data_IF_878912439704
#
_entry.id   IF_878912439704
#
_cell.length_a   1.000
_cell.length_b   1.000
_cell.length_c   1.000
_cell.angle_alpha   90.00
_cell.angle_beta   90.00
_cell.angle_gamma   90.00
#
_symmetry.space_group_name_H-M   'P 1'
#
loop_
_entity.id
_entity.type
_entity.pdbx_description
1 polymer ?
#
# COMPACT_ATOMS: atom_id res chain seq x y z
N UNK A 1 -47.18 3.56 -22.30
CA UNK A 1 -45.58 3.55 -22.12
C UNK A 1 -45.05 3.51 -21.50
N UNK A 2 -44.23 1.85 -21.83
CA UNK A 2 -43.15 1.42 -20.89
C UNK A 2 -42.01 2.00 -20.97
N UNK A 3 -41.82 2.98 -19.94
CA UNK A 3 -40.67 3.59 -19.50
C UNK A 3 -39.32 2.45 -19.33
N UNK A 4 -38.23 2.50 -20.64
CA UNK A 4 -37.34 1.78 -20.22
C UNK A 4 -36.66 2.70 -19.45
N UNK A 5 -36.33 2.21 -18.28
CA UNK A 5 -35.30 2.81 -17.23
C UNK A 5 -33.99 2.14 -17.55
N UNK A 6 -33.25 3.18 -18.65
CA UNK A 6 -32.08 2.29 -18.78
C UNK A 6 -31.14 2.70 -17.71
N UNK A 7 -30.40 1.42 -17.17
CA UNK A 7 -29.78 1.29 -16.04
C UNK A 7 -29.03 2.34 -16.05
N UNK A 8 -28.13 2.96 -15.50
CA UNK A 8 -27.29 4.04 -15.34
C UNK A 8 -26.00 2.86 -15.98
N UNK A 9 -24.93 3.22 -16.66
CA UNK A 9 -23.73 2.96 -16.73
C UNK A 9 -22.89 3.19 -15.49
N UNK A 10 -22.22 1.48 -15.10
CA UNK A 10 -21.74 1.66 -14.13
C UNK A 10 -19.88 2.69 -14.34
N UNK A 11 -19.93 3.17 -13.15
CA UNK A 11 -18.70 3.84 -12.83
C UNK A 11 -17.41 3.45 -12.48
N UNK A 12 -16.36 3.64 -13.52
CA UNK A 12 -15.17 2.23 -13.05
C UNK A 12 -14.91 1.52 -14.08
N UNK A 13 -15.62 1.15 -14.42
CA UNK A 13 -15.61 -0.31 -15.61
C UNK A 13 -15.12 0.02 -16.54
N UNK A 14 -15.05 1.34 -17.45
CA UNK A 14 -14.24 2.28 -18.84
C UNK A 14 -13.94 3.14 -18.29
N UNK A 15 -12.79 3.53 -19.60
CA UNK A 15 -12.06 4.83 -19.56
C UNK A 15 -13.02 5.97 -20.24
N UNK A 16 -14.40 5.60 -20.80
CA UNK A 16 -15.00 6.47 -20.85
C UNK A 16 -15.77 7.21 -19.79
N UNK A 17 -15.92 6.33 -18.63
CA UNK A 17 -16.57 6.42 -17.30
C UNK A 17 -16.04 6.20 -16.29
N UNK A 18 -14.83 6.93 -16.17
CA UNK A 18 -13.83 6.52 -14.93
C UNK A 18 -15.07 7.12 -13.78
N UNK A 19 -14.39 6.17 -12.70
CA UNK A 19 -15.03 6.74 -10.89
C UNK A 19 -13.75 7.82 -10.54
N UNK A 20 -14.11 8.51 -9.67
CA UNK A 20 -13.42 9.05 -8.82
C UNK A 20 -12.56 8.33 -8.09
N UNK A 21 -12.46 7.14 -7.24
CA UNK A 21 -11.39 6.17 -6.94
C UNK A 21 -12.33 4.49 -6.70
N UNK A 22 -11.23 3.84 -6.07
CA UNK A 22 -11.57 2.98 -5.69
C UNK A 22 -12.60 2.52 -4.55
N UNK A 23 -12.23 3.46 -3.72
CA UNK A 23 -13.84 3.55 -2.50
C UNK A 23 -15.02 3.92 -2.79
N UNK A 24 -14.95 5.09 -3.86
CA UNK A 24 -16.38 5.95 -4.56
C UNK A 24 -16.71 4.61 -4.99
N UNK A 25 -16.30 3.64 -5.84
CA UNK A 25 -16.44 2.66 -6.76
C UNK A 25 -17.14 1.74 -6.01
N UNK A 26 -16.70 1.52 -4.18
CA UNK A 26 -16.96 0.31 -3.60
C UNK A 26 -18.18 0.98 -2.87
N UNK A 27 -18.48 2.26 -2.31
CA UNK A 27 -19.70 2.75 -1.52
C UNK A 27 -20.88 2.99 -2.71
N UNK A 28 -20.77 3.31 -3.62
CA UNK A 28 -21.51 3.28 -4.86
C UNK A 28 -22.37 1.87 -5.37
N UNK A 29 -21.66 1.05 -4.79
CA UNK A 29 -22.17 -0.47 -5.16
C UNK A 29 -21.76 -1.16 -6.69
N UNK A 30 -21.05 -0.11 -7.54
CA UNK A 30 -20.77 -0.14 -8.50
C UNK A 30 -19.99 -1.68 -8.61
N UNK A 31 -19.10 -2.31 -7.62
CA UNK A 31 -18.07 -2.87 -7.68
C UNK A 31 -18.53 -4.63 -8.33
N UNK A 32 -17.34 -4.95 -8.94
CA UNK A 32 -17.75 -6.75 -9.57
C UNK A 32 -16.73 -7.32 -9.09
N UNK A 33 -16.41 -7.28 -7.82
CA UNK A 33 -15.14 -7.98 -6.98
C UNK A 33 -13.59 -7.53 -7.15
N UNK A 34 -12.46 -8.17 -7.06
CA UNK A 34 -11.25 -7.62 -7.22
C UNK A 34 -10.92 -7.12 -8.28
N UNK A 35 -9.87 -6.44 -8.68
CA UNK A 35 -9.43 -6.06 -10.16
C UNK A 35 -9.67 -4.88 -10.48
N UNK A 36 -9.56 -4.92 -11.91
CA UNK A 36 -8.99 -3.57 -12.61
C UNK A 36 -10.01 -2.58 -12.91
N UNK A 37 -10.04 -1.45 -12.35
CA UNK A 37 -11.06 -0.78 -12.96
C UNK A 37 -10.39 0.85 -13.67
N UNK A 38 -11.27 1.61 -13.56
CA UNK A 38 -10.75 2.95 -14.07
C UNK A 38 -10.82 4.38 -13.33
N UNK A 39 -10.16 4.77 -13.17
CA UNK A 39 -10.46 6.56 -11.78
C UNK A 39 -9.80 7.36 -12.90
N UNK A 40 -10.35 8.88 -12.55
CA UNK A 40 -10.01 9.94 -12.83
C UNK A 40 -10.41 10.86 -11.55
N UNK A 41 -9.29 10.71 -10.29
CA UNK A 41 -9.37 11.76 -9.65
C UNK A 41 -9.02 13.04 -9.53
N UNK A 42 -8.83 13.48 -10.69
CA UNK A 42 -8.70 14.96 -11.24
C UNK A 42 -9.87 15.35 -12.19
N UNK A 43 -10.56 14.23 -12.69
CA UNK A 43 -11.48 14.74 -13.38
C UNK A 43 -11.34 15.43 -14.98
N UNK A 44 -9.71 14.88 -15.13
CA UNK A 44 -8.93 15.50 -16.07
C UNK A 44 -9.57 14.87 -17.18
N UNK A 45 -10.10 13.99 -17.76
CA UNK A 45 -10.26 13.20 -18.98
C UNK A 45 -9.02 12.49 -19.63
N UNK A 46 -8.10 11.95 -18.55
CA UNK A 46 -7.21 11.31 -18.55
C UNK A 46 -7.43 10.13 -17.38
N UNK A 47 -7.79 9.42 -17.68
CA UNK A 47 -8.20 8.48 -16.33
C UNK A 47 -7.34 7.18 -16.73
N UNK A 48 -6.77 6.75 -15.17
CA UNK A 48 -5.94 5.79 -14.67
C UNK A 48 -6.73 4.17 -14.84
N UNK A 49 -5.86 3.09 -15.44
CA UNK A 49 -6.30 1.96 -15.08
C UNK A 49 -5.46 1.39 -14.01
N UNK A 50 -6.32 0.87 -12.87
CA UNK A 50 -5.73 0.84 -11.22
C UNK A 50 -6.33 -0.41 -10.90
N UNK A 51 -6.04 -1.34 -9.92
CA UNK A 51 -6.14 -2.45 -9.41
C UNK A 51 -6.91 -1.62 -8.48
N UNK A 52 -8.45 -2.46 -7.70
CA UNK A 52 -9.26 -2.33 -6.43
C UNK A 52 -9.38 -3.12 -5.83
N UNK A 53 -8.93 -3.19 -4.52
CA UNK A 53 -8.94 -4.74 -3.53
C UNK A 53 -10.61 -4.53 -3.08
N UNK A 54 -11.72 -4.72 -3.38
CA UNK A 54 -13.15 -3.99 -3.02
C UNK A 54 -13.48 -5.69 -2.06
N UNK A 55 -12.71 -6.39 -1.41
CA UNK A 55 -13.56 -7.65 -0.20
C UNK A 55 -12.56 -7.43 0.46
N UNK A 56 -11.32 -7.19 1.17
CA UNK A 56 -10.59 -7.15 2.30
C UNK A 56 -10.83 -5.51 3.35
N UNK A 57 -11.62 -5.88 4.30
CA UNK A 57 -11.41 -5.14 4.97
C UNK A 57 -12.90 -4.26 4.54
N UNK A 58 -13.47 -4.48 4.14
CA UNK A 58 -14.76 -3.43 3.43
C UNK A 58 -14.45 -2.98 1.92
N UNK A 59 -13.43 -3.57 1.31
CA UNK A 59 -13.31 -2.95 0.44
C UNK A 59 -12.68 -1.43 -0.34
N UNK A 60 -12.58 -1.02 -1.45
CA UNK A 60 -12.43 0.35 -1.80
C UNK A 60 -11.17 0.66 -1.35
N UNK A 61 -9.94 -0.45 -1.56
CA UNK A 61 -8.32 0.06 -1.78
C UNK A 61 -7.64 0.08 -2.78
N UNK A 62 -7.48 1.18 -3.28
CA UNK A 62 -6.35 1.18 -3.94
C UNK A 62 -4.97 0.51 -4.22
N UNK A 63 -4.41 -0.14 -5.10
CA UNK A 63 -3.58 -0.75 -4.93
C UNK A 63 -1.97 0.49 -5.47
N UNK A 64 -1.13 0.95 -4.89
CA UNK A 64 -0.21 1.76 -4.84
C UNK A 64 0.82 1.17 -4.45
N UNK A 65 0.99 0.39 -4.05
CA UNK A 65 2.91 -0.51 -4.32
C UNK A 65 2.85 -2.11 -4.64
N UNK A 66 3.16 -2.86 -5.77
CA UNK A 66 2.97 -3.92 -5.93
C UNK A 66 4.40 -4.42 -6.43
N UNK A 67 4.82 -5.50 -6.00
CA UNK A 67 5.93 -6.11 -6.14
C UNK A 67 5.80 -7.54 -6.18
N UNK A 68 5.65 -8.49 -7.24
CA UNK A 68 4.96 -9.94 -7.11
C UNK A 68 6.20 -10.61 -7.38
N UNK A 69 6.32 -11.86 -7.08
CA UNK A 69 7.65 -12.34 -7.58
C UNK A 69 6.90 -13.39 -8.73
N UNK A 70 7.39 -13.52 -9.82
CA UNK A 70 7.08 -13.84 -10.97
C UNK A 70 7.73 -15.90 -10.52
N UNK A 71 9.21 -15.90 -9.87
CA UNK A 71 9.90 -17.09 -9.83
C UNK A 71 10.63 -17.07 -8.55
N UNK A 72 11.66 -17.67 -8.24
CA UNK A 72 12.67 -17.58 -7.08
C UNK A 72 13.94 -16.56 -7.49
N UNK A 73 13.69 -16.07 -9.03
CA UNK A 73 14.77 -14.92 -8.90
C UNK A 73 14.12 -13.56 -8.90
N UNK A 74 14.40 -12.54 -7.72
CA UNK A 74 14.14 -11.70 -7.52
C UNK A 74 14.45 -10.46 -8.85
N UNK A 75 13.91 -9.31 -9.05
CA UNK A 75 13.92 -8.50 -9.78
C UNK A 75 14.99 -7.33 -9.91
N UNK A 76 16.07 -7.56 -10.89
CA UNK A 76 17.23 -7.00 -10.69
C UNK A 76 17.04 -5.25 -10.25
N UNK A 77 16.17 -4.22 -10.86
CA UNK A 77 15.49 -3.13 -10.09
C UNK A 77 14.13 -3.08 -9.72
N UNK A 78 13.58 -2.70 -9.09
CA UNK A 78 12.09 -2.04 -8.70
C UNK A 78 11.63 -0.73 -9.49
N UNK A 79 10.47 -0.87 -10.44
CA UNK A 79 9.44 -0.05 -11.06
C UNK A 79 9.41 1.14 -10.04
N UNK A 80 10.14 1.34 -9.81
CA UNK A 80 10.02 3.43 -8.89
C UNK A 80 8.90 4.01 -9.47
N UNK A 81 8.29 4.76 -9.36
CA UNK A 81 7.08 5.69 -9.54
C UNK A 81 7.03 6.65 -9.25
N UNK A 82 7.37 7.93 -9.74
CA UNK A 82 7.91 9.39 -9.18
C UNK A 82 6.24 10.40 -8.92
N UNK A 83 5.94 9.96 -9.74
CA UNK A 83 4.21 10.58 -9.71
C UNK A 83 3.48 9.66 -9.61
N UNK A 84 2.06 9.91 -8.97
CA UNK A 84 0.63 9.09 -9.33
C UNK A 84 0.63 8.83 -10.27
N UNK A 85 0.67 9.50 -11.65
CA UNK A 85 0.14 9.10 -12.56
C UNK A 85 0.83 7.81 -13.36
N UNK A 86 2.14 7.32 -12.54
CA UNK A 86 2.77 6.29 -12.98
C UNK A 86 1.81 5.25 -12.17
N UNK A 87 0.58 5.29 -11.48
CA UNK A 87 -0.19 4.14 -11.12
C UNK A 87 -0.27 3.07 -12.40
N UNK A 88 -0.44 1.72 -11.98
CA UNK A 88 -0.49 0.68 -12.71
C UNK A 88 -1.41 -0.52 -12.00
N UNK A 89 -2.29 -1.57 -12.64
CA UNK A 89 -2.29 -2.75 -12.15
C UNK A 89 -1.35 -3.87 -11.88
N UNK A 90 0.12 -3.49 -12.53
CA UNK A 90 1.65 -4.41 -12.80
C UNK A 90 1.90 -3.98 -11.65
N UNK A 91 3.71 -4.05 -11.95
CA UNK A 91 4.63 -4.55 -11.18
C UNK A 91 4.76 -2.53 -11.17
N UNK A 92 5.12 -1.79 -9.61
CA UNK A 92 5.19 -0.61 -9.04
C UNK A 92 5.64 -0.26 -7.41
N UNK A 93 6.31 0.64 -7.29
CA UNK A 93 6.46 0.97 -5.81
C UNK A 93 6.37 2.78 -6.45
N UNK A 94 5.54 3.60 -5.34
CA UNK A 94 5.47 4.75 -5.41
C UNK A 94 6.53 5.23 -4.40
N UNK A 95 7.20 6.38 -4.67
CA UNK A 95 8.24 7.56 -3.68
C UNK A 95 7.20 8.30 -3.00
N UNK A 96 7.74 9.08 -1.89
CA UNK A 96 7.09 9.69 -1.19
C UNK A 96 5.99 11.11 -1.95
N UNK A 97 6.70 11.53 -2.95
CA UNK A 97 6.46 12.53 -3.45
C UNK A 97 5.15 12.48 -4.51
N UNK A 98 5.21 10.99 -4.83
CA UNK A 98 3.83 10.44 -5.82
C UNK A 98 2.47 10.10 -4.88
N UNK A 99 2.97 9.43 -3.22
CA UNK A 99 2.12 9.36 -2.59
C UNK A 99 1.44 10.90 -2.25
N UNK A 100 2.13 12.13 -1.77
CA UNK A 100 1.51 13.14 -1.77
C UNK A 100 0.94 13.89 -2.76
N UNK A 101 1.31 13.69 -4.16
CA UNK A 101 0.52 14.09 -5.14
C UNK A 101 -0.77 12.98 -5.08
N UNK A 102 -0.77 11.94 -4.88
CA UNK A 102 -2.18 11.31 -5.04
C UNK A 102 -3.06 11.57 -3.81
N UNK A 103 -2.61 11.98 -2.31
CA UNK A 103 -3.63 12.02 -1.32
C UNK A 103 -4.05 13.68 -1.58
N UNK A 104 -3.55 14.35 -2.23
CA UNK A 104 -3.79 15.96 -2.51
C UNK A 104 -5.27 15.78 -3.24
N UNK A 105 -5.44 14.33 -4.38
CA UNK A 105 -6.48 14.23 -5.48
C UNK A 105 -7.30 13.27 -4.55
N UNK A 106 -6.94 12.24 -3.84
CA UNK A 106 -7.98 11.45 -3.30
C UNK A 106 -8.07 11.71 -1.89
N UNK A 107 -7.44 12.35 -0.94
CA UNK A 107 -8.04 12.43 0.74
C UNK A 107 -8.11 10.98 1.91
N UNK A 108 -6.97 10.29 1.00
CA UNK A 108 -7.69 9.07 1.46
C UNK A 108 -7.05 9.07 3.06
N UNK A 109 -7.53 8.18 3.96
CA UNK A 109 -7.03 8.31 5.44
C UNK A 109 -6.45 7.27 5.91
N UNK A 110 -6.49 5.64 5.25
CA UNK A 110 -5.59 4.91 5.63
C UNK A 110 -5.03 4.22 4.79
N UNK A 111 -3.81 3.27 5.35
CA UNK A 111 -2.67 2.81 4.52
C UNK A 111 -2.75 1.21 4.52
N UNK A 112 -2.60 0.22 3.65
CA UNK A 112 -2.60 -1.03 4.63
C UNK A 112 -1.45 -1.83 4.08
N UNK A 113 -0.41 -2.29 4.60
CA UNK A 113 0.57 -3.03 4.46
C UNK A 113 0.44 -4.28 4.31
N UNK A 114 0.92 -5.20 3.52
CA UNK A 114 0.79 -6.68 3.43
C UNK A 114 1.74 -7.05 2.44
N UNK A 115 3.14 -7.97 3.24
CA UNK A 115 3.63 -8.82 2.57
C UNK A 115 3.30 -10.71 2.52
N UNK A 116 4.26 -11.53 2.06
CA UNK A 116 3.60 -12.65 2.07
C UNK A 116 5.40 -13.03 1.67
N UNK A 117 5.78 -14.00 2.43
CA UNK A 117 6.94 -15.23 1.90
C UNK A 117 6.12 -16.26 2.31
N UNK A 118 6.51 -17.39 1.10
CA UNK A 118 6.43 -18.75 1.28
C UNK A 118 7.04 -19.80 2.67
N UNK A 119 8.47 -19.23 2.77
CA UNK A 119 9.09 -19.82 4.19
C UNK A 119 9.52 -18.72 4.96
N UNK A 120 8.80 -17.66 4.90
CA UNK A 120 8.54 -17.26 5.91
C UNK A 120 7.39 -16.73 6.74
N UNK A 121 6.49 -15.75 6.19
CA UNK A 121 5.52 -15.04 6.94
C UNK A 121 4.44 -14.07 6.37
N UNK A 122 2.96 -13.92 7.19
CA UNK A 122 2.86 -12.78 6.82
C UNK A 122 2.21 -11.54 7.20
N UNK A 123 2.79 -10.55 6.89
CA UNK A 123 2.60 -9.41 7.65
C UNK A 123 1.83 -9.06 7.04
N UNK A 124 0.28 -8.30 7.73
CA UNK A 124 -0.50 -7.24 6.96
C UNK A 124 -1.52 -6.52 8.16
N UNK A 125 -1.24 -5.42 7.95
CA UNK A 125 -1.54 -4.63 9.04
C UNK A 125 -2.36 -3.18 8.30
N UNK A 126 -3.51 -2.60 8.73
CA UNK A 126 -3.91 -1.40 8.83
C UNK A 126 -4.22 -0.44 9.41
N UNK A 127 -3.87 0.88 8.97
CA UNK A 127 -3.72 1.87 10.04
C UNK A 127 -5.22 1.57 10.42
N UNK A 128 -5.20 2.19 11.96
CA UNK A 128 -5.58 2.96 12.73
C UNK A 128 -6.87 4.14 12.74
N UNK A 129 -8.14 4.55 12.62
CA UNK A 129 -9.01 5.09 12.47
C UNK A 129 -8.94 5.66 13.33
N UNK A 130 -8.15 6.72 13.84
CA UNK A 130 -7.65 7.52 14.38
C UNK A 130 -6.50 8.42 14.22
N UNK A 131 -6.11 9.11 15.19
CA UNK A 131 -4.96 10.21 15.23
C UNK A 131 -3.66 10.02 15.36
N UNK A 132 -2.94 8.43 15.48
CA UNK A 132 -2.03 7.88 15.61
C UNK A 132 -2.28 7.44 14.48
N UNK A 133 -3.01 6.63 13.94
CA UNK A 133 -3.19 6.33 12.16
C UNK A 133 -2.64 6.88 11.13
N UNK A 134 -3.37 8.30 11.51
CA UNK A 134 -3.40 9.61 10.37
C UNK A 134 -2.30 9.86 10.66
N UNK A 135 -1.58 10.42 11.68
CA UNK A 135 0.20 10.82 11.84
C UNK A 135 1.24 9.10 10.71
N UNK A 136 0.60 8.23 10.52
CA UNK A 136 1.27 7.47 9.77
C UNK A 136 1.16 7.57 8.26
N UNK A 137 -0.31 8.05 7.93
CA UNK A 137 -0.84 8.28 6.71
C UNK A 137 0.27 9.21 6.16
N UNK A 138 -0.05 10.54 7.61
CA UNK A 138 0.91 11.81 6.63
C UNK A 138 2.40 11.27 6.33
N UNK A 139 3.20 10.44 7.17
CA UNK A 139 4.18 10.12 6.76
C UNK A 139 4.40 9.85 5.57
N UNK A 140 3.47 8.80 5.53
CA UNK A 140 4.16 7.74 4.08
C UNK A 140 3.63 8.76 2.73
N UNK A 141 2.91 9.49 3.01
CA UNK A 141 2.48 10.36 2.09
C UNK A 141 3.08 11.62 2.00
N UNK A 142 4.06 11.87 2.50
CA UNK A 142 5.55 13.16 2.58
C UNK A 142 4.37 14.55 3.35
N UNK A 143 3.52 14.43 4.07
CA UNK A 143 3.31 15.70 4.18
C UNK A 143 4.12 15.99 5.60
N UNK A 144 4.48 15.47 6.14
CA UNK A 144 5.51 15.61 7.38
C UNK A 144 6.81 14.35 7.45
N UNK A 145 7.74 14.82 7.81
CA UNK A 145 9.23 14.18 7.81
C UNK A 145 9.12 13.68 8.95
N UNK A 146 8.42 14.03 10.19
CA UNK A 146 8.25 13.30 11.42
C UNK A 146 7.74 11.97 11.76
N UNK A 147 8.71 10.98 12.29
CA UNK A 147 8.40 9.52 12.31
C UNK A 147 7.07 9.28 13.08
N UNK A 148 6.08 8.26 12.95
CA UNK A 148 4.91 8.25 13.64
C UNK A 148 5.14 7.40 14.60
N UNK A 149 4.75 7.66 15.46
CA UNK A 149 4.80 6.19 16.83
C UNK A 149 3.75 4.79 16.21
N UNK A 150 4.45 3.83 16.35
CA UNK A 150 4.11 2.97 15.72
C UNK A 150 3.25 1.92 16.54
N UNK A 151 3.29 1.83 18.03
CA UNK A 151 2.24 1.24 18.65
C UNK A 151 1.06 2.34 18.35
N UNK A 152 -0.11 1.34 18.92
CA UNK A 152 -1.78 1.97 18.71
C UNK A 152 -2.00 2.50 17.12
N UNK A 153 -1.49 2.85 15.91
CA UNK A 153 -1.27 3.49 15.06
C UNK A 153 -1.74 2.74 13.51
N UNK A 154 -2.07 1.10 14.12
CA UNK A 154 -2.05 -0.10 13.09
C UNK A 154 -3.30 -1.19 13.62
N UNK A 155 -3.83 -1.42 13.10
CA UNK A 155 -4.34 -3.02 13.64
C UNK A 155 -4.47 -4.17 12.78
N UNK A 156 -4.17 -5.14 13.28
CA UNK A 156 -3.09 -6.38 12.22
C UNK A 156 -4.75 -6.79 12.05
N UNK A 157 -4.33 -7.21 10.83
CA UNK A 157 -5.31 -8.42 9.87
C UNK A 157 -5.51 -9.91 10.68
N UNK A 158 -6.47 -10.76 10.49
CA UNK A 158 -6.93 -11.63 10.35
C UNK A 158 -5.82 -13.09 9.91
N UNK A 159 -5.14 -12.57 8.78
CA UNK A 159 -4.51 -13.21 8.22
C UNK A 159 -3.14 -13.20 8.56
N UNK A 160 -2.65 -12.05 9.44
CA UNK A 160 -1.03 -11.77 9.76
C UNK A 160 -0.77 -12.71 10.63
N UNK A 161 0.52 -13.30 10.57
CA UNK A 161 0.99 -14.35 11.43
C UNK A 161 2.60 -13.73 11.83
N UNK A 162 2.93 -12.73 11.56
CA UNK A 162 4.37 -12.13 11.71
C UNK A 162 4.88 -11.94 13.11
N UNK A 163 6.30 -11.58 13.03
CA UNK A 163 6.28 -11.21 15.18
C UNK A 163 6.68 -10.06 15.08
N UNK A 164 6.91 -9.49 13.57
CA UNK A 164 7.01 -7.99 13.78
C UNK A 164 5.88 -7.22 13.54
N UNK A 165 4.35 -7.58 13.24
CA UNK A 165 3.53 -6.57 14.01
C UNK A 165 2.90 -6.53 15.42
N UNK A 166 3.99 -7.69 16.13
CA UNK A 166 3.55 -7.80 17.30
C UNK A 166 4.75 -7.55 18.22
N UNK A 167 5.58 -6.43 18.09
CA UNK A 167 6.44 -6.08 18.51
C UNK A 167 6.73 -4.65 18.38
N UNK A 168 5.75 -4.04 17.60
CA UNK A 168 6.23 -2.51 17.74
C UNK A 168 6.69 -1.69 18.79
N UNK A 169 6.82 -2.00 19.61
CA UNK A 169 7.73 -0.81 20.84
C UNK A 169 9.05 -1.00 20.23
N UNK A 170 9.91 -2.30 19.59
CA UNK A 170 10.46 -2.37 18.86
C UNK A 170 11.37 -1.58 17.45
N UNK A 171 10.50 -1.14 16.90
CA UNK A 171 10.41 -0.97 15.86
C UNK A 171 11.01 0.65 15.39
N UNK A 172 11.72 0.39 14.04
CA UNK A 172 12.47 2.21 13.62
C UNK A 172 13.72 2.21 14.16
N UNK A 173 14.59 3.07 13.52
CA UNK A 173 15.16 4.21 13.82
C UNK A 173 15.02 5.45 13.32
N UNK A 174 15.88 6.54 14.20
CA UNK A 174 15.62 7.15 14.22
C UNK A 174 17.16 8.05 14.98
N UNK A 175 17.95 8.99 13.90
CA UNK A 175 19.02 9.95 14.06
C UNK A 175 19.69 9.11 14.97
N UNK A 176 20.28 7.79 13.91
CA UNK A 176 21.22 6.53 14.35
C UNK A 176 20.36 5.73 15.40
N UNK A 177 19.71 6.11 16.39
CA UNK A 177 19.36 5.47 17.60
C UNK A 177 17.92 4.38 16.92
N UNK A 178 18.20 3.54 17.13
CA UNK A 178 17.38 2.15 17.25
C UNK A 178 16.43 1.55 17.86
N UNK A 179 15.44 0.99 17.32
CA UNK A 179 14.36 0.28 18.85
C UNK A 179 13.82 1.32 19.28
N UNK A 180 13.34 2.82 18.30
CA UNK A 180 12.71 3.30 18.78
C UNK A 180 11.58 3.61 19.06
N UNK A 181 10.24 2.76 18.81
CA UNK A 181 8.93 2.38 18.39
C UNK A 181 8.38 3.26 17.57
N UNK A 182 9.00 3.45 16.44
CA UNK A 182 8.27 3.90 15.51
C UNK A 182 8.37 3.65 13.94
N UNK A 183 7.92 4.15 13.15
CA UNK A 183 7.55 4.04 12.07
C UNK A 183 9.32 4.45 11.24
N UNK A 184 9.34 3.22 9.96
CA UNK A 184 10.19 3.96 9.21
C UNK A 184 11.72 3.93 9.61
N UNK A 185 12.51 4.50 9.23
CA UNK A 185 14.50 4.85 9.72
C UNK A 185 14.55 6.34 8.75
N UNK A 186 13.47 7.11 8.60
CA UNK A 186 14.11 8.87 8.53
C UNK A 186 14.25 8.43 6.73
N UNK A 187 14.66 7.79 5.97
CA UNK A 187 15.03 8.33 4.40
C UNK A 187 13.55 8.89 3.99
N UNK A 188 14.01 9.73 2.70
CA UNK A 188 12.83 10.35 2.45
C UNK A 188 12.25 10.09 1.20
N UNK A 189 12.89 9.46 0.33
CA UNK A 189 11.52 9.33 -1.01
C UNK A 189 11.19 7.70 -0.66
N UNK A 190 11.94 6.21 -0.24
CA UNK A 190 11.55 5.50 0.01
C UNK A 190 11.05 4.50 1.03
N UNK A 191 10.23 5.23 1.39
CA UNK A 191 9.41 5.17 2.68
C UNK A 191 8.37 3.93 2.85
N UNK A 192 7.95 3.52 1.16
CA UNK A 192 7.27 2.46 1.38
C UNK A 192 7.50 0.82 0.94
N UNK A 193 9.06 0.88 0.99
CA UNK A 193 10.06 0.01 0.76
C UNK A 193 11.08 -0.50 1.11
N UNK A 194 11.78 0.41 1.33
CA UNK A 194 13.15 0.86 2.37
C UNK A 194 12.76 0.75 3.81
N UNK A 195 12.36 -0.59 4.53
CA UNK A 195 12.03 -0.34 5.77
C UNK A 195 10.78 0.78 6.39
N UNK A 196 10.00 0.62 6.00
CA UNK A 196 8.69 0.94 6.51
C UNK A 196 8.28 0.42 7.74
N UNK A 197 8.43 -0.70 8.17
CA UNK A 197 8.25 -1.50 9.41
C UNK A 197 9.61 -2.67 9.44
N UNK A 198 10.14 -2.20 10.86
CA UNK A 198 11.20 -2.97 11.24
C UNK A 198 11.92 -3.15 12.58
N UNK A 199 12.48 -4.15 13.02
CA UNK A 199 13.10 -4.43 14.15
C UNK A 199 14.34 -4.61 14.06
N UNK A 200 15.50 -3.92 14.37
CA UNK A 200 16.60 -4.25 13.71
C UNK A 200 17.67 -5.60 14.04
N UNK A 201 18.07 -6.12 13.01
CA UNK A 201 18.54 -7.41 13.05
C UNK A 201 17.27 -8.68 13.45
N UNK A 202 15.89 -8.50 13.63
CA UNK A 202 15.25 -9.29 13.84
C UNK A 202 14.39 -9.66 12.97
N UNK A 203 13.28 -8.68 12.62
CA UNK A 203 12.51 -8.56 11.37
C UNK A 203 11.65 -7.60 10.41
N UNK A 204 12.05 -7.84 9.52
CA UNK A 204 11.81 -6.40 8.72
C UNK A 204 10.92 -6.14 7.39
N UNK A 205 9.94 -5.83 6.89
CA UNK A 205 9.39 -5.04 5.41
C UNK A 205 10.89 -4.56 4.95
N UNK A 206 10.95 -4.98 3.82
CA UNK A 206 12.56 -4.45 2.92
C UNK A 206 12.34 -5.07 1.21
N UNK A 207 12.66 -4.16 0.65
CA UNK A 207 12.44 -4.04 -1.00
C UNK A 207 14.01 -3.57 -1.63
N UNK A 208 14.71 -4.02 -1.62
CA UNK A 208 15.72 -3.45 -2.11
C UNK A 208 16.51 -4.77 -3.16
N UNK A 209 16.66 -4.61 -4.73
CA UNK A 209 17.25 -5.92 -5.06
C UNK A 209 18.83 -6.10 -4.68
N UNK A 210 19.25 -7.27 -4.93
CA UNK A 210 18.57 -8.02 -4.69
C UNK A 210 17.63 -9.18 -3.56
N UNK A 211 17.57 -8.24 -2.49
CA UNK A 211 16.89 -8.52 -1.28
C UNK A 211 15.60 -8.29 -0.78
N UNK A 212 14.88 -8.79 -0.72
CA UNK A 212 13.31 -9.01 0.19
C UNK A 212 13.09 -9.33 0.96
N UNK A 213 12.90 -8.61 1.99
CA UNK A 213 12.35 -9.10 3.63
C UNK A 213 11.23 -9.25 3.84
N UNK A 214 10.52 -10.33 4.32
CA UNK A 214 9.00 -9.61 5.00
C UNK A 214 8.76 -10.73 6.25
N UNK A 215 9.08 -10.16 7.38
CA UNK A 215 9.41 -10.52 8.64
C UNK A 215 10.23 -11.57 8.97
N UNK A 216 11.50 -11.64 7.77
CA UNK A 216 12.56 -11.33 7.65
C UNK A 216 14.25 -11.13 8.17
N UNK A 217 15.23 -11.34 8.52
CA UNK A 217 16.25 -10.28 8.41
C UNK A 217 17.65 -11.13 7.98
N UNK A 218 17.12 -12.24 7.58
CA UNK A 218 18.55 -12.79 6.43
C UNK A 218 17.56 -12.98 5.00
N UNK A 219 18.62 -12.44 3.68
CA UNK A 219 17.36 -12.78 2.82
C UNK A 219 17.63 -13.96 2.22
N UNK A 220 16.18 -14.54 3.02
CA UNK A 220 15.89 -16.12 2.35
C UNK A 220 15.46 -16.31 0.59
N UNK A 221 15.83 -16.77 0.08
CA UNK A 221 15.22 -17.54 -1.61
C UNK A 221 13.91 -16.68 -1.25
N UNK A 222 13.52 -15.76 -2.39
CA UNK A 222 12.36 -15.80 -2.87
C UNK A 222 11.38 -16.67 -3.39
N UNK A 223 10.46 -16.81 -3.58
CA UNK A 223 9.77 -18.05 -4.43
C UNK A 223 8.85 -17.53 -5.20
N UNK A 224 8.20 -17.76 -6.34
CA UNK A 224 7.11 -17.96 -7.35
C UNK A 224 5.75 -17.41 -6.30
N UNK A 225 5.19 -16.28 -6.64
CA UNK A 225 4.04 -15.88 -5.57
C UNK A 225 4.42 -14.90 -4.12
N UNK A 226 5.38 -15.00 -3.61
CA UNK A 226 5.99 -14.24 -2.74
C UNK A 226 5.56 -12.34 -3.12
N UNK A 227 4.57 -11.98 -2.38
CA UNK A 227 4.69 -10.47 -2.51
C UNK A 227 4.77 -9.05 -1.27
N UNK A 228 4.86 -8.16 -1.77
CA UNK A 228 4.90 -6.50 -1.19
C UNK A 228 4.07 -5.80 -1.64
N UNK A 229 2.59 -5.49 -1.13
CA UNK A 229 1.78 -4.30 -1.53
C UNK A 229 1.27 -3.81 -0.37
N UNK A 230 1.17 -2.59 -0.76
CA UNK A 230 0.33 -0.97 -0.02
C UNK A 230 -0.38 -0.81 -0.88
N UNK A 231 -1.73 -0.62 0.16
CA UNK A 231 -2.65 0.48 -0.31
C UNK A 231 -3.33 1.13 0.20
N UNK A 232 -4.41 1.71 -0.17
CA UNK A 232 -4.73 3.43 0.38
C UNK A 232 -5.89 2.95 0.24
N UNK A 233 -7.19 3.58 1.12
CA UNK A 233 -8.50 4.15 0.94
C UNK A 233 -9.10 4.94 1.88
#
# INVERSE_FOLDING_TARGET
>A
SFVLLSAAAKRGWNSKQPAYSCKSIRDSGDFKGDGRYWIDPENSGNPLNVYCDMTTDGGGWLLVSNITMESSTPPSQLPVKTSYRGITSDQMVLTKTAMNELRTHLSFTQLRFHCFKKYACTFHVTTAANSSGEAVVQYFSGQTDVQPASCGSYVIRENDNSRLARVCQNWGSENGVHTVGKWGHGRKQDRLYIYPAFTVGKSHWYMNPPNFLCDDNIPNPTSSGDFWKVYVR
#
